data_IF_772337630012
#
_entry.id   IF_772337630012
#
_cell.length_a   1.000
_cell.length_b   1.000
_cell.length_c   1.000
_cell.angle_alpha   90.00
_cell.angle_beta   90.00
_cell.angle_gamma   90.00
#
_symmetry.space_group_name_H-M   'P 1'
#
loop_
_entity.id
_entity.type
_entity.pdbx_description
1 polymer ?
#
# COMPACT_ATOMS: atom_id res chain seq x y z
N UNK A 1 1.68 2.23 -2.50
CA UNK A 1 2.48 1.28 -2.00
C UNK A 1 2.79 -0.02 -2.51
N UNK A 2 2.51 0.22 -3.90
CA UNK A 2 2.70 -1.11 -5.12
C UNK A 2 4.10 -1.54 -4.78
N UNK A 3 5.18 -1.54 -4.58
CA UNK A 3 6.15 -2.21 -4.83
C UNK A 3 6.49 -3.47 -4.23
N UNK A 4 5.87 -3.73 -2.85
CA UNK A 4 5.46 -4.76 -2.29
C UNK A 4 4.86 -5.89 -2.45
N UNK A 5 3.43 -5.47 -3.70
CA UNK A 5 2.31 -6.15 -3.97
C UNK A 5 2.39 -7.28 -5.04
N UNK A 6 1.89 -8.13 -4.76
CA UNK A 6 1.98 -9.25 -5.81
C UNK A 6 0.61 -8.96 -6.84
N UNK A 7 0.93 -7.52 -7.59
CA UNK A 7 -0.30 -7.05 -8.54
C UNK A 7 0.83 -5.85 -9.42
N UNK A 8 0.00 -5.62 -10.44
CA UNK A 8 -0.43 -4.39 -11.14
C UNK A 8 -1.42 -3.71 -11.29
N UNK A 9 -1.36 -2.31 -11.65
CA UNK A 9 -2.62 -1.83 -11.75
C UNK A 9 -2.72 -1.71 -13.37
N UNK A 10 -3.16 -2.34 -14.04
CA UNK A 10 -3.43 -1.48 -15.74
C UNK A 10 -4.66 -0.76 -15.71
N UNK A 11 -3.80 0.65 -16.86
CA UNK A 11 -4.84 1.60 -17.41
C UNK A 11 -5.12 1.47 -18.68
N UNK A 12 -5.94 2.03 -19.15
CA UNK A 12 -6.19 2.39 -20.26
C UNK A 12 -5.29 3.44 -21.06
N UNK A 13 -5.18 3.47 -22.39
CA UNK A 13 -3.97 4.13 -23.10
C UNK A 13 -4.32 5.65 -22.66
N UNK A 14 -5.91 6.14 -22.29
CA UNK A 14 -6.01 7.52 -22.22
C UNK A 14 -5.73 7.51 -20.08
N UNK A 15 -5.16 6.83 -19.34
CA UNK A 15 -4.89 6.95 -18.32
C UNK A 15 -5.90 6.57 -17.15
N UNK A 16 -7.35 5.89 -17.60
CA UNK A 16 -8.02 5.44 -16.68
C UNK A 16 -8.27 4.47 -16.29
N UNK A 17 -8.50 3.97 -15.19
CA UNK A 17 -8.22 2.41 -14.27
C UNK A 17 -9.48 1.51 -15.62
N UNK A 18 -8.47 0.48 -15.54
CA UNK A 18 -8.76 -0.67 -16.13
C UNK A 18 -9.10 -1.48 -15.59
N UNK A 19 -7.78 -1.99 -14.82
CA UNK A 19 -8.07 -3.41 -13.76
C UNK A 19 -6.66 -3.46 -12.74
N UNK A 20 -7.13 -5.29 -12.16
CA UNK A 20 -5.94 -5.25 -11.42
C UNK A 20 -5.22 -6.34 -11.90
N UNK A 21 -4.47 -6.75 -12.11
CA UNK A 21 -3.37 -8.09 -12.86
C UNK A 21 -2.63 -8.48 -11.54
N UNK A 22 -3.35 -9.40 -10.89
CA UNK A 22 -2.35 -10.20 -10.10
C UNK A 22 -1.59 -11.21 -10.13
N UNK A 23 -0.48 -11.30 -9.88
CA UNK A 23 0.37 -12.58 -9.75
C UNK A 23 0.18 -13.50 -8.48
N UNK A 24 0.89 -14.80 -9.16
CA UNK A 24 0.91 -15.88 -7.84
C UNK A 24 1.43 -15.57 -7.13
N UNK A 25 3.27 -14.95 -6.83
CA UNK A 25 3.58 -14.52 -6.03
C UNK A 25 3.68 -13.14 -5.60
N UNK A 26 4.10 -12.71 -4.25
CA UNK A 26 5.32 -11.14 -4.63
C UNK A 26 6.91 -11.31 -4.73
N UNK A 27 6.81 -10.00 -5.47
CA UNK A 27 8.75 -10.42 -5.78
C UNK A 27 9.45 -10.87 -4.53
N UNK A 28 10.62 -10.86 -5.37
CA UNK A 28 11.92 -11.78 -4.70
C UNK A 28 12.18 -10.64 -3.43
N UNK A 29 12.65 -9.70 -3.70
CA UNK A 29 13.37 -8.36 -2.82
C UNK A 29 12.91 -7.35 -3.27
N UNK A 30 12.74 -6.10 -2.38
CA UNK A 30 12.50 -5.18 -2.82
C UNK A 30 13.45 -4.18 -1.62
N UNK A 31 14.50 -3.01 -2.37
CA UNK A 31 15.50 -2.63 -1.58
C UNK A 31 15.15 -0.60 -1.58
N UNK A 32 14.87 -0.42 -0.79
CA UNK A 32 14.85 1.26 -0.51
C UNK A 32 16.15 2.43 -0.35
N UNK A 33 17.28 2.61 -0.97
CA UNK A 33 18.05 3.58 -1.02
C UNK A 33 17.06 5.22 -0.30
N UNK A 34 17.48 5.21 0.74
CA UNK A 34 17.50 6.05 1.65
C UNK A 34 17.76 7.69 1.38
N UNK A 35 18.81 7.35 0.66
CA UNK A 35 19.59 8.60 0.24
C UNK A 35 19.09 9.14 -1.06
N UNK A 36 18.73 8.02 -1.82
CA UNK A 36 18.10 8.47 -3.30
C UNK A 36 16.72 8.72 -2.64
N UNK A 37 15.75 8.55 -2.15
CA UNK A 37 14.71 8.67 -2.04
C UNK A 37 14.96 10.13 -1.16
N UNK A 38 15.73 10.34 -0.06
CA UNK A 38 15.40 11.89 0.64
C UNK A 38 15.89 13.24 -0.66
N UNK A 39 16.83 12.66 -1.29
CA UNK A 39 16.60 13.48 -2.97
C UNK A 39 15.90 13.93 -3.84
N UNK A 40 14.86 13.23 -3.96
CA UNK A 40 13.36 13.89 -4.69
C UNK A 40 13.02 14.79 -4.11
N UNK A 41 12.37 15.24 -5.53
CA UNK A 41 10.81 16.11 -4.76
C UNK A 41 9.84 15.57 -3.81
N UNK A 42 10.33 16.57 -2.42
CA UNK A 42 9.35 16.10 -1.51
C UNK A 42 8.00 16.22 -1.75
N UNK A 43 6.87 16.38 -2.61
CA UNK A 43 5.88 16.07 -3.38
C UNK A 43 5.53 14.71 -3.73
N UNK A 44 6.93 13.92 -3.64
CA UNK A 44 6.44 12.28 -4.33
C UNK A 44 6.44 11.85 -3.12
N UNK A 45 7.07 11.75 -1.91
CA UNK A 45 6.92 11.75 -0.51
C UNK A 45 5.77 11.65 0.29
N UNK A 46 5.06 12.88 0.13
CA UNK A 46 3.43 13.61 0.51
C UNK A 46 2.61 12.66 -0.13
N UNK A 47 2.73 12.57 -1.64
CA UNK A 47 2.12 11.64 -2.31
C UNK A 47 2.13 10.08 -1.76
N UNK A 48 3.23 10.00 -1.11
CA UNK A 48 3.24 8.57 -0.83
C UNK A 48 2.90 8.34 0.51
N UNK A 49 2.64 9.02 1.27
CA UNK A 49 2.07 9.46 3.14
C UNK A 49 0.46 9.10 2.38
N UNK A 50 -0.13 10.29 1.77
CA UNK A 50 -1.28 9.93 1.02
C UNK A 50 -1.96 8.85 0.89
N UNK A 51 -1.29 7.99 0.03
CA UNK A 51 -1.44 6.61 -0.17
C UNK A 51 -1.35 5.74 1.12
N UNK A 52 -0.86 6.24 2.02
CA UNK A 52 -0.22 4.92 3.13
C UNK A 52 -1.24 5.38 3.73
N UNK A 53 -2.12 6.41 4.14
CA UNK A 53 -3.08 7.08 4.93
C UNK A 53 -4.25 6.43 5.25
N UNK A 54 -4.16 6.16 3.58
CA UNK A 54 -5.80 5.21 3.28
C UNK A 54 -5.60 3.67 3.99
N UNK A 55 -4.65 3.32 4.04
CA UNK A 55 -4.12 1.73 4.30
C UNK A 55 -5.04 1.09 5.87
N UNK A 56 -4.68 2.05 6.91
CA UNK A 56 -5.09 1.65 7.88
C UNK A 56 -6.99 1.69 7.55
N UNK A 57 -7.70 3.01 7.25
CA UNK A 57 -9.40 2.82 7.67
C UNK A 57 -9.53 1.69 6.37
N UNK A 58 -9.38 1.48 5.12
CA UNK A 58 -9.48 0.27 4.16
C UNK A 58 -9.36 -0.72 4.70
N UNK A 59 -7.97 -1.75 5.52
CA UNK A 59 -7.20 -2.58 6.25
C UNK A 59 -8.94 -2.62 7.44
N UNK A 60 -9.13 -1.89 8.21
CA UNK A 60 -9.95 -1.90 9.84
C UNK A 60 -11.72 -2.22 8.66
N UNK A 61 -11.80 -1.49 7.73
CA UNK A 61 -13.53 -1.85 7.00
C UNK A 61 -13.35 -3.21 6.71
N UNK A 62 -12.44 -3.63 6.00
CA UNK A 62 -12.46 -4.67 5.23
C UNK A 62 -12.58 -5.92 6.73
N UNK A 63 -11.67 -5.92 7.37
CA UNK A 63 -11.28 -6.92 8.64
C UNK A 63 -13.38 -6.55 9.52
N UNK A 64 -13.72 -5.74 9.79
CA UNK A 64 -15.31 -5.51 10.14
C UNK A 64 -15.92 -6.12 9.10
N UNK A 65 -15.91 -5.74 8.06
CA UNK A 65 -17.12 -6.52 7.46
C UNK A 65 -16.85 -8.30 6.79
N UNK A 66 -15.95 -8.75 7.44
CA UNK A 66 -15.14 -10.46 7.52
C UNK A 66 -15.10 -10.40 5.72
N UNK A 67 -14.55 -9.06 5.18
CA UNK A 67 -14.60 -8.89 3.59
C UNK A 67 -12.73 -10.20 3.42
N UNK A 68 -13.08 -10.52 2.07
CA UNK A 68 -11.43 -11.03 1.74
C UNK A 68 -10.85 -10.43 1.04
N UNK A 69 -9.50 -10.24 1.16
CA UNK A 69 -8.54 -9.52 1.16
C UNK A 69 -7.79 -9.81 -0.25
N UNK A 70 -7.10 -9.19 -1.13
CA UNK A 70 -6.47 -9.38 -2.14
C UNK A 70 -5.48 -10.51 -2.13
N UNK A 71 -4.78 -10.81 -0.93
CA UNK A 71 -4.31 -12.15 -0.66
C UNK A 71 -5.19 -13.87 -0.77
N UNK A 72 -6.44 -13.36 -0.91
CA UNK A 72 -7.56 -14.72 -1.14
C UNK A 72 -8.18 -15.29 0.24
N UNK A 73 -7.91 -14.32 1.13
CA UNK A 73 -8.67 -15.04 2.64
C UNK A 73 -8.90 -13.84 3.51
N UNK A 74 -9.42 -14.08 4.66
CA UNK A 74 -9.74 -12.83 5.18
C UNK A 74 -8.22 -12.05 5.91
N UNK A 75 -8.84 -10.97 6.28
CA UNK A 75 -7.54 -10.38 7.06
C UNK A 75 -7.12 -10.66 8.45
N UNK A 76 -5.36 -11.08 8.21
CA UNK A 76 -4.63 -11.58 9.39
C UNK A 76 -4.62 -10.68 11.02
N UNK A 77 -4.72 -10.71 11.70
CA UNK A 77 -4.43 -9.87 13.37
C UNK A 77 -3.03 -8.93 12.69
N UNK A 78 -1.88 -10.05 12.04
CA UNK A 78 -0.80 -9.12 12.08
C UNK A 78 -0.76 -8.30 10.74
N UNK A 79 -1.94 -8.33 9.62
CA UNK A 79 -1.63 -7.41 8.55
C UNK A 79 -2.88 -6.08 8.97
N UNK A 80 -3.44 -6.12 9.84
CA UNK A 80 -4.64 -5.09 10.62
C UNK A 80 -3.57 -4.43 11.22
N UNK A 81 -2.96 -5.42 12.39
CA UNK A 81 -1.84 -4.44 13.11
C UNK A 81 -0.70 -3.86 12.41
N UNK A 82 -0.76 -4.27 11.77
CA UNK A 82 0.56 -3.42 10.21
C UNK A 82 0.40 -2.62 9.29
N UNK A 83 -0.90 -2.40 9.41
CA UNK A 83 -1.74 -1.42 8.55
C UNK A 83 -2.30 -0.44 9.89
N UNK A 84 -2.40 -0.73 11.21
CA UNK A 84 -2.71 0.48 12.33
C UNK A 84 -1.17 1.35 12.42
N UNK A 85 0.20 0.23 12.36
CA UNK A 85 0.94 0.65 12.85
C UNK A 85 1.71 2.02 11.58
N UNK A 86 0.99 1.53 10.26
CA UNK A 86 1.19 2.79 9.31
C UNK A 86 0.85 3.84 9.53
N UNK A 87 -0.54 3.89 9.90
CA UNK A 87 -1.24 5.22 10.43
C UNK A 87 -0.75 6.12 11.86
N UNK A 88 -0.35 5.23 12.55
CA UNK A 88 0.12 5.44 13.93
C UNK A 88 1.88 6.54 13.41
N UNK A 89 2.24 5.80 12.47
CA UNK A 89 3.88 6.13 12.08
C UNK A 89 3.78 7.42 11.30
N UNK A 90 2.70 7.56 10.38
CA UNK A 90 2.07 8.69 9.73
C UNK A 90 1.89 9.94 10.54
N UNK A 91 1.43 9.30 11.85
CA UNK A 91 0.72 10.32 12.31
C UNK A 91 2.08 10.76 13.28
N UNK A 92 2.88 10.66 14.02
CA UNK A 92 4.02 10.66 14.84
C UNK A 92 4.97 11.32 13.81
N UNK A 93 5.31 10.60 12.35
CA UNK A 93 6.61 11.07 11.82
C UNK A 93 6.40 11.91 10.52
N UNK A 94 4.96 11.91 10.26
CA UNK A 94 4.74 12.58 8.74
C UNK A 94 5.18 14.45 8.88
N UNK A 95 5.62 14.66 8.13
CA UNK A 95 6.07 15.83 7.52
C UNK A 95 5.07 16.72 7.86
#
# INVERSE_FOLDING_TARGET
DAPTSALSVIYTEQGEFAEYLIYPRNPDMVVMDSAIIANAPVRLLVAGMGDALSTYFEAQACFDAQATSMAGGKSTLAALSLARLCYDTLLAEGV
#
